data_IF_050096144758
#
_entry.id   IF_050096144758
#
_cell.length_a   1.000
_cell.length_b   1.000
_cell.length_c   1.000
_cell.angle_alpha   90.00
_cell.angle_beta   90.00
_cell.angle_gamma   90.00
#
_symmetry.space_group_name_H-M   'P 1'
#
loop_
_entity.id
_entity.type
_entity.pdbx_description
1 polymer ?
#
# COMPACT_ATOMS: atom_id res chain seq x y z
N UNK A 1 -4.76 11.26 -3.67
CA UNK A 1 -5.73 12.43 -2.93
C UNK A 1 -4.53 13.60 -2.80
N UNK A 2 -5.43 14.63 -2.96
CA UNK A 2 -5.16 16.10 -3.24
C UNK A 2 -4.90 16.48 -1.82
N UNK A 3 -4.02 17.08 -1.57
CA UNK A 3 -3.89 17.54 0.00
C UNK A 3 -4.33 19.25 -0.16
N UNK A 4 -4.39 19.67 0.70
CA UNK A 4 -4.98 21.30 1.02
C UNK A 4 -3.63 22.10 0.20
N UNK A 5 -2.55 21.87 -0.07
CA UNK A 5 -1.45 22.68 -0.54
C UNK A 5 -1.97 22.12 -1.90
N UNK A 6 -2.12 21.42 -2.55
CA UNK A 6 -1.90 20.42 -3.90
C UNK A 6 -1.01 19.68 -3.95
N UNK A 7 -0.65 18.95 -3.11
CA UNK A 7 0.95 17.64 -3.32
C UNK A 7 -0.71 16.44 -3.33
N UNK A 8 0.64 15.68 -4.34
CA UNK A 8 -0.62 14.16 -4.89
C UNK A 8 0.34 13.60 -3.53
N UNK A 9 -0.60 12.59 -2.93
CA UNK A 9 -0.43 11.52 -1.91
C UNK A 9 -0.86 10.25 -3.08
N UNK A 10 -0.18 9.48 -2.58
CA UNK A 10 -0.43 8.07 -3.13
C UNK A 10 -1.02 7.43 -2.37
N UNK A 11 -2.38 7.18 -2.23
CA UNK A 11 -2.63 5.94 -1.02
C UNK A 11 -2.59 4.17 -1.28
N UNK A 12 -2.99 4.23 -2.59
CA UNK A 12 -2.73 2.69 -2.85
C UNK A 12 -2.30 2.56 -4.35
N UNK A 13 -1.69 1.56 -4.69
CA UNK A 13 -1.26 1.02 -5.72
C UNK A 13 -1.93 -0.44 -6.00
N UNK A 14 -3.08 -0.29 -7.08
CA UNK A 14 -4.04 -1.26 -7.31
C UNK A 14 -3.63 -1.97 -8.73
N UNK A 15 -3.05 -3.46 -8.46
CA UNK A 15 -2.99 -4.33 -9.45
C UNK A 15 -4.29 -5.39 -10.18
N UNK A 16 -4.17 -5.35 -11.31
CA UNK A 16 -5.30 -6.05 -11.20
C UNK A 16 -4.59 -7.47 -11.15
N UNK A 17 -5.92 -8.89 -11.24
CA UNK A 17 -7.42 -8.32 -11.12
C UNK A 17 -7.69 -8.00 -9.89
N UNK A 18 -8.23 -6.79 -9.33
CA UNK A 18 -8.52 -6.65 -7.86
C UNK A 18 -9.60 -5.84 -8.18
N UNK A 19 -10.52 -6.28 -7.51
CA UNK A 19 -11.66 -4.45 -6.97
C UNK A 19 -10.86 -3.73 -5.84
N UNK A 20 -11.66 -2.56 -6.25
CA UNK A 20 -11.13 -1.13 -5.62
C UNK A 20 -12.83 -0.72 -5.58
N UNK A 21 -12.20 0.76 -4.78
CA UNK A 21 -13.71 1.51 -4.17
C UNK A 21 -14.63 0.39 -3.24
N UNK A 22 -14.74 -0.65 -2.79
CA UNK A 22 -15.82 -1.32 -2.64
C UNK A 22 -15.84 -0.70 -1.09
N UNK A 23 -15.12 -0.46 -0.21
CA UNK A 23 -15.80 0.29 0.82
C UNK A 23 -17.13 0.95 1.26
N UNK A 24 -16.65 1.94 0.32
CA UNK A 24 -17.31 2.76 -0.26
C UNK A 24 -18.68 3.18 -0.82
N UNK A 25 -18.97 1.54 -1.85
CA UNK A 25 -20.04 1.43 -2.68
C UNK A 25 -21.08 1.73 -1.63
N UNK A 26 -21.43 1.43 -0.81
CA UNK A 26 -22.41 1.69 0.48
C UNK A 26 -22.21 2.59 1.45
N UNK A 27 -21.11 3.57 1.18
CA UNK A 27 -21.63 5.00 1.82
C UNK A 27 -22.26 5.95 2.01
N UNK A 28 -22.66 6.36 3.10
CA UNK A 28 -23.79 7.13 3.47
C UNK A 28 -24.20 8.22 2.29
N UNK A 29 -22.91 8.44 1.56
CA UNK A 29 -22.73 9.94 0.74
C UNK A 29 -22.60 9.77 -0.30
N UNK A 30 -22.03 8.42 -0.94
CA UNK A 30 -21.73 7.73 -2.41
C UNK A 30 -20.31 8.29 -2.80
N UNK A 31 -19.59 8.94 -2.07
CA UNK A 31 -18.42 10.08 -2.66
C UNK A 31 -16.81 9.25 -2.58
N UNK A 32 -16.41 8.80 -3.46
CA UNK A 32 -14.77 8.57 -3.44
C UNK A 32 -13.59 9.26 -2.86
N UNK A 33 -13.13 9.26 -1.63
CA UNK A 33 -12.24 9.78 -1.00
C UNK A 33 -10.77 10.08 -1.54
N UNK A 34 -11.02 9.70 -3.02
CA UNK A 34 -9.87 9.92 -3.52
C UNK A 34 -9.91 9.72 -5.14
N UNK A 35 -9.20 10.14 -6.02
CA UNK A 35 -9.05 10.12 -7.08
C UNK A 35 -8.46 8.63 -7.66
N UNK A 36 -8.93 7.95 -8.81
CA UNK A 36 -8.06 6.68 -9.27
C UNK A 36 -8.06 6.82 -10.79
N UNK A 37 -6.39 7.00 -10.69
CA UNK A 37 -5.73 7.02 -12.23
C UNK A 37 -4.99 5.72 -12.75
N UNK A 38 -5.48 5.42 -13.85
CA UNK A 38 -4.75 3.93 -14.52
C UNK A 38 -3.51 4.97 -15.14
N UNK A 39 -2.42 3.67 -14.48
CA UNK A 39 -1.19 4.42 -15.33
C UNK A 39 -0.69 3.33 -15.91
N UNK A 40 -1.38 2.82 -16.67
CA UNK A 40 -1.54 2.10 -18.21
C UNK A 40 -2.90 1.51 -18.61
N UNK A 41 -2.97 1.67 -20.01
CA UNK A 41 -4.35 1.25 -20.39
C UNK A 41 -4.81 0.15 -19.77
N UNK A 42 -5.94 -0.16 -19.65
CA UNK A 42 -6.59 -1.08 -18.53
C UNK A 42 -8.44 -0.92 -18.79
N UNK A 43 -8.81 -2.20 -18.65
CA UNK A 43 -10.24 -2.48 -18.68
C UNK A 43 -10.83 -2.59 -17.22
N UNK A 44 -12.16 -1.91 -17.04
CA UNK A 44 -12.47 -2.26 -16.27
C UNK A 44 -14.23 -2.65 -16.00
N UNK A 45 -14.16 -3.27 -14.99
CA UNK A 45 -15.80 -4.21 -14.78
C UNK A 45 -16.19 -3.25 -13.41
N UNK A 46 -17.64 -2.87 -14.20
CA UNK A 46 -17.94 -1.65 -12.71
C UNK A 46 -19.25 -2.12 -12.80
N UNK A 47 -19.72 -2.13 -11.25
CA UNK A 47 -21.24 -2.38 -10.72
C UNK A 47 -21.96 -1.30 -10.35
N UNK A 48 -23.23 -1.01 -10.19
CA UNK A 48 -23.93 -0.51 -9.61
C UNK A 48 -23.97 -0.91 -8.11
N UNK A 49 -24.37 0.17 -7.02
CA UNK A 49 -24.52 -0.65 -5.77
C UNK A 49 -26.04 -1.51 -5.93
N UNK A 50 -27.11 -0.85 -6.74
CA UNK A 50 -28.17 -1.82 -6.33
C UNK A 50 -27.78 -3.13 -7.23
N UNK A 51 -27.10 -3.86 -8.02
CA UNK A 51 -26.64 -4.87 -8.65
C UNK A 51 -25.55 -5.54 -7.94
N UNK A 52 -24.61 -5.16 -7.40
CA UNK A 52 -23.63 -5.11 -6.15
C UNK A 52 -24.63 -6.22 -5.09
N UNK A 53 -25.81 -4.98 -4.41
CA UNK A 53 -26.43 -5.24 -3.14
C UNK A 53 -27.44 -7.10 -3.16
N UNK A 54 -28.14 -6.92 -4.87
CA UNK A 54 -28.61 -8.09 -4.95
C UNK A 54 -27.74 -9.11 -5.23
N UNK A 55 -26.82 -9.09 -5.78
CA UNK A 55 -25.45 -10.57 -5.99
C UNK A 55 -25.22 -10.88 -4.44
N UNK A 56 -24.65 -10.08 -3.54
CA UNK A 56 -24.27 -10.04 -2.14
C UNK A 56 -25.70 -10.55 -1.44
N UNK A 57 -26.54 -10.12 -1.88
CA UNK A 57 -28.26 -10.81 -0.81
C UNK A 57 -28.48 -12.36 -1.00
N UNK A 58 -27.82 -12.85 -2.85
CA UNK A 58 -28.28 -14.12 -3.49
C UNK A 58 -26.92 -14.84 -3.14
N UNK A 59 -26.02 -14.35 -2.85
CA UNK A 59 -24.76 -15.46 -3.09
C UNK A 59 -23.89 -15.43 -1.16
N UNK A 60 -24.38 -16.05 -0.77
CA UNK A 60 -23.35 -16.13 0.67
C UNK A 60 -21.77 -15.88 0.52
N UNK A 61 -21.17 -16.75 -1.00
CA UNK A 61 -20.14 -16.74 -0.84
C UNK A 61 -19.41 -15.52 -1.48
N UNK A 62 -20.21 -14.62 -2.28
CA UNK A 62 -19.70 -13.60 -2.97
C UNK A 62 -19.99 -12.34 -1.38
N UNK A 63 -20.91 -12.58 -0.61
CA UNK A 63 -20.76 -11.52 0.56
C UNK A 63 -19.79 -12.03 1.10
N UNK A 64 -19.19 -12.95 1.83
CA UNK A 64 -18.06 -13.62 2.81
C UNK A 64 -17.02 -12.33 1.80
N UNK A 65 -16.67 -13.14 0.50
CA UNK A 65 -15.82 -12.24 -0.19
C UNK A 65 -16.00 -10.58 0.15
N UNK A 66 -16.94 -10.31 -0.16
CA UNK A 66 -17.10 -9.02 0.20
C UNK A 66 -16.92 -7.94 1.55
N UNK A 67 -17.03 -9.35 2.10
CA UNK A 67 -16.90 -8.40 3.64
C UNK A 67 -14.95 -8.91 3.98
N UNK A 68 -14.51 -9.57 3.62
CA UNK A 68 -12.92 -9.59 3.36
C UNK A 68 -12.07 -8.78 2.87
N UNK A 69 -12.63 -8.15 1.90
CA UNK A 69 -12.18 -7.18 0.74
C UNK A 69 -12.15 -6.11 1.49
N UNK A 70 -13.54 -5.63 2.32
CA UNK A 70 -13.96 -4.67 2.78
C UNK A 70 -12.43 -4.50 4.24
N UNK A 71 -12.85 -5.53 4.98
CA UNK A 71 -12.24 -5.82 6.07
C UNK A 71 -10.43 -5.41 5.74
N UNK A 72 -10.09 -6.05 4.52
CA UNK A 72 -8.54 -6.06 4.28
C UNK A 72 -8.37 -4.32 3.82
N UNK A 73 -9.28 -3.63 3.49
CA UNK A 73 -9.24 -2.32 3.43
C UNK A 73 -8.73 -1.21 4.54
N UNK A 74 -9.68 -1.70 5.19
CA UNK A 74 -9.45 -1.05 6.38
C UNK A 74 -8.58 -1.24 7.27
N UNK A 75 -7.90 -2.43 7.31
CA UNK A 75 -5.97 -3.19 7.59
C UNK A 75 -5.24 -2.30 6.87
N UNK A 76 -5.30 -2.19 5.35
CA UNK A 76 -4.52 -1.32 4.57
C UNK A 76 -4.46 -0.01 5.21
N UNK A 77 -5.55 0.71 4.87
CA UNK A 77 -5.65 1.61 5.42
C UNK A 77 -4.97 2.25 6.98
N UNK A 78 -4.79 1.61 7.87
CA UNK A 78 -4.24 1.79 9.07
C UNK A 78 -3.07 1.82 9.02
N UNK A 79 -2.65 0.69 8.05
CA UNK A 79 -0.96 0.37 7.48
C UNK A 79 -0.29 1.44 7.20
N UNK A 80 -1.28 1.86 6.40
CA UNK A 80 -0.73 3.59 5.49
C UNK A 80 -0.47 4.60 7.07
N UNK A 81 -1.56 5.05 7.89
CA UNK A 81 -1.82 5.50 8.19
C UNK A 81 -0.19 5.63 9.26
N UNK A 82 -0.16 4.20 9.81
CA UNK A 82 0.74 3.87 10.68
C UNK A 82 2.33 4.43 9.76
N UNK A 83 2.61 4.11 8.80
CA UNK A 83 3.80 4.40 7.47
C UNK A 83 3.97 6.03 7.46
N UNK A 84 3.04 6.95 7.28
CA UNK A 84 2.72 8.04 7.07
C UNK A 84 3.00 8.68 8.48
N UNK A 85 3.00 8.23 9.55
CA UNK A 85 3.05 8.80 11.08
C UNK A 85 4.68 9.00 11.41
N UNK A 86 5.07 8.38 10.55
CA UNK A 86 6.90 7.90 10.89
C UNK A 86 7.78 9.18 10.17
N UNK A 87 8.48 10.23 10.89
CA UNK A 87 9.44 11.29 10.76
C UNK A 87 10.33 11.29 9.87
N UNK A 88 10.86 9.79 10.01
CA UNK A 88 11.98 9.79 9.03
C UNK A 88 11.62 9.25 7.86
N UNK A 89 12.68 9.05 7.21
CA UNK A 89 13.18 8.16 5.95
C UNK A 89 12.92 7.10 5.92
N UNK A 90 13.55 6.27 6.87
CA UNK A 90 14.18 5.14 7.43
C UNK A 90 13.18 4.68 7.92
N UNK A 91 12.61 5.48 9.58
CA UNK A 91 11.41 4.37 9.82
C UNK A 91 10.23 4.19 8.63
N UNK A 92 10.16 5.30 7.68
CA UNK A 92 8.72 4.86 6.81
C UNK A 92 8.92 3.43 6.09
N UNK A 93 10.50 3.57 5.51
CA UNK A 93 10.48 2.57 4.58
C UNK A 93 11.03 1.32 5.69
N UNK A 94 11.44 1.37 6.58
CA UNK A 94 11.70 0.13 7.70
C UNK A 94 10.07 -0.36 8.15
N UNK A 95 9.03 0.11 8.34
CA UNK A 95 7.82 0.11 8.16
C UNK A 95 6.93 -0.71 6.61
N UNK A 96 7.41 -0.32 6.06
CA UNK A 96 6.82 -0.89 4.77
C UNK A 96 7.62 -2.24 4.39
N UNK A 97 8.88 -2.61 4.76
CA UNK A 97 9.60 -3.48 4.52
C UNK A 97 9.09 -4.70 5.50
N UNK A 98 8.55 -4.17 6.98
CA UNK A 98 8.28 -5.34 7.86
C UNK A 98 6.88 -5.92 7.43
N UNK A 99 5.77 -4.83 6.88
CA UNK A 99 4.62 -4.74 6.76
C UNK A 99 4.72 -6.23 5.36
N UNK A 100 5.78 -5.99 4.71
CA UNK A 100 5.76 -6.55 3.52
C UNK A 100 6.80 -7.91 3.61
N UNK A 101 6.95 -8.06 4.85
CA UNK A 101 7.87 -9.33 5.22
C UNK A 101 6.84 -10.58 5.45
N UNK A 102 6.63 -11.58 4.95
CA UNK A 102 6.66 -12.89 5.09
C UNK A 102 7.38 -13.33 6.29
N UNK A 103 6.60 -14.06 7.38
CA UNK A 103 6.35 -14.93 7.71
C UNK A 103 7.66 -15.91 7.98
N UNK A 104 8.65 -15.59 8.50
CA UNK A 104 9.96 -16.48 8.55
C UNK A 104 10.53 -16.57 7.39
N UNK A 105 10.50 -14.81 6.57
CA UNK A 105 11.57 -15.15 5.47
C UNK A 105 12.29 -13.41 6.28
N UNK A 106 13.57 -13.64 5.76
CA UNK A 106 14.88 -12.80 5.45
C UNK A 106 14.44 -11.64 4.41
N UNK A 107 13.80 -12.09 3.71
CA UNK A 107 13.55 -11.09 2.00
C UNK A 107 12.43 -10.86 1.94
N UNK A 108 12.06 -9.68 1.46
CA UNK A 108 10.74 -8.82 0.90
C UNK A 108 11.06 -8.14 -0.67
N UNK A 109 10.33 -8.68 -1.34
CA UNK A 109 10.09 -8.30 -2.64
C UNK A 109 9.51 -6.75 -2.36
N UNK A 110 9.85 -6.17 -3.06
CA UNK A 110 8.93 -4.79 -3.28
C UNK A 110 8.24 -4.51 -4.80
N UNK A 111 6.97 -4.66 -4.52
CA UNK A 111 6.02 -4.55 -5.76
C UNK A 111 6.68 -3.21 -6.57
N UNK A 112 6.99 -2.09 -6.14
CA UNK A 112 7.09 -0.99 -6.56
C UNK A 112 8.41 -0.67 -7.63
N UNK A 113 8.34 0.16 -8.12
CA UNK A 113 9.64 0.72 -8.89
C UNK A 113 10.22 1.34 -7.62
N UNK A 114 11.63 2.24 -7.63
CA UNK A 114 11.63 3.07 -6.53
C UNK A 114 11.28 4.75 -6.52
N UNK A 115 10.93 5.06 -7.88
CA UNK A 115 10.06 5.91 -8.11
C UNK A 115 8.43 5.81 -7.61
N UNK A 116 7.72 4.84 -7.64
CA UNK A 116 6.54 4.70 -7.25
C UNK A 116 6.71 4.34 -5.44
N UNK A 117 7.48 3.81 -5.26
CA UNK A 117 7.91 3.24 -3.67
C UNK A 117 7.99 5.00 -2.92
N UNK A 118 9.02 5.88 -3.38
CA UNK A 118 8.98 7.10 -3.30
C UNK A 118 7.94 7.97 -2.77
N UNK A 119 7.17 7.66 -4.10
CA UNK A 119 5.67 8.64 -4.03
C UNK A 119 5.02 7.23 -2.37
N UNK A 120 4.91 6.46 -2.99
CA UNK A 120 4.25 5.77 -1.80
C UNK A 120 4.88 5.83 -0.50
N UNK A 121 5.70 6.37 -0.06
CA UNK A 121 6.44 6.30 1.36
C UNK A 121 5.93 8.35 1.20
N UNK A 122 5.50 8.81 0.42
CA UNK A 122 5.62 10.41 0.95
C UNK A 122 6.67 10.82 0.93
N UNK A 123 7.74 10.75 0.20
CA UNK A 123 9.34 11.08 0.24
C UNK A 123 9.55 10.88 -1.15
N UNK A 124 10.89 11.88 -1.10
CA UNK A 124 11.37 12.37 -2.68
C UNK A 124 12.17 11.20 -2.50
N UNK A 125 12.67 10.49 -4.40
CA UNK A 125 13.29 9.78 -4.54
C UNK A 125 14.73 9.91 -4.34
N UNK A 126 15.34 10.75 -4.55
CA UNK A 126 16.45 10.85 -3.75
C UNK A 126 17.00 10.59 -2.48
N UNK A 127 15.82 11.23 -1.26
CA UNK A 127 16.47 11.11 -0.71
C UNK A 127 15.83 9.45 0.13
N UNK A 128 14.95 8.83 -0.59
CA UNK A 128 14.80 7.46 -0.46
C UNK A 128 16.27 6.71 -1.07
N UNK A 129 16.60 7.08 -2.06
CA UNK A 129 18.08 6.22 -2.38
C UNK A 129 19.32 6.42 -1.64
N UNK A 130 19.03 7.84 -1.58
CA UNK A 130 20.38 8.16 -0.14
C UNK A 130 20.21 7.35 1.16
N UNK A 131 18.82 7.04 1.63
CA UNK A 131 18.63 6.24 3.13
C UNK A 131 18.53 4.87 2.73
N UNK A 132 18.48 4.18 1.68
CA UNK A 132 18.63 2.89 1.23
C UNK A 132 20.17 2.29 0.77
N UNK A 133 20.66 3.47 0.36
CA UNK A 133 22.20 3.16 0.12
C UNK A 133 22.90 3.20 1.95
N UNK A 134 22.85 3.93 2.47
CA UNK A 134 23.10 4.31 3.87
C UNK A 134 23.10 2.70 4.60
N UNK A 135 21.36 1.99 4.82
CA UNK A 135 21.35 0.93 5.32
C UNK A 135 21.90 -0.26 4.94
N UNK A 136 21.79 -0.27 3.56
CA UNK A 136 23.31 -0.99 2.67
C UNK A 136 24.39 -1.10 3.16
N UNK A 137 24.86 0.17 3.67
CA UNK A 137 26.63 0.18 4.07
C UNK A 137 26.74 -0.11 5.31
N UNK A 138 25.44 -0.13 6.51
CA UNK A 138 25.48 0.04 7.78
C UNK A 138 25.58 -1.88 7.68
N UNK A 139 25.18 -2.57 6.78
CA UNK A 139 24.98 -3.68 6.85
C UNK A 139 23.42 -4.12 7.40
N UNK A 140 22.74 -3.25 7.39
CA UNK A 140 21.22 -3.72 7.94
C UNK A 140 20.46 -4.64 6.81
N UNK A 141 20.79 -4.26 5.61
CA UNK A 141 19.62 -4.88 4.46
C UNK A 141 20.83 -4.67 3.58
N UNK A 142 20.60 -5.89 2.28
CA UNK A 142 20.76 -6.11 0.87
C UNK A 142 19.90 -5.83 0.26
N UNK A 143 20.32 -4.78 -1.30
CA UNK A 143 18.98 -5.23 -1.98
C UNK A 143 19.71 -5.56 -3.38
N UNK A 144 18.98 -6.07 -3.88
CA UNK A 144 18.95 -6.74 -5.57
C UNK A 144 17.92 -6.79 -5.78
N UNK A 145 18.61 -5.92 -7.17
CA UNK A 145 16.85 -5.09 -8.23
C UNK A 145 15.57 -4.47 -7.05
N UNK A 146 14.82 -5.65 -6.92
CA UNK A 146 13.33 -5.15 -6.11
C UNK A 146 13.09 -6.29 -4.99
N UNK A 147 14.36 -7.38 -5.10
CA UNK A 147 14.82 -8.04 -3.69
C UNK A 147 15.33 -7.14 -2.56
N UNK A 148 14.69 -7.06 -1.30
CA UNK A 148 15.90 -6.59 -0.19
C UNK A 148 15.75 -7.65 0.73
N UNK A 149 17.02 -7.97 1.40
CA UNK A 149 16.89 -8.71 2.33
C UNK A 149 17.53 -8.36 3.54
N UNK A 150 16.46 -8.60 4.64
CA UNK A 150 17.16 -8.27 5.69
C UNK A 150 18.35 -8.91 6.08
N UNK A 151 19.24 -8.26 6.43
CA UNK A 151 20.57 -8.74 7.70
C UNK A 151 20.40 -8.83 9.08
N UNK A 152 19.99 -7.39 9.41
CA UNK A 152 20.06 -6.84 11.32
C UNK A 152 18.46 -7.01 11.33
N UNK A 153 17.92 -7.94 11.72
CA UNK A 153 15.92 -7.51 12.38
C UNK A 153 15.85 -7.03 13.75
N UNK A 154 17.09 -7.15 14.44
CA UNK A 154 17.02 -6.23 15.81
C UNK A 154 17.04 -4.34 15.80
N UNK A 155 18.23 -4.20 14.07
CA UNK A 155 18.34 -2.67 14.15
C UNK A 155 17.12 -2.54 13.40
N UNK A 156 16.31 -3.04 12.72
CA UNK A 156 15.01 -2.78 12.01
C UNK A 156 13.82 -2.42 12.86
N UNK A 157 13.67 -3.28 14.13
CA UNK A 157 12.91 -2.98 14.95
C UNK A 157 13.04 -1.86 15.79
N UNK A 158 14.49 -1.56 15.86
CA UNK A 158 14.11 0.34 16.50
C UNK A 158 13.12 1.19 15.85
N UNK A 159 13.08 0.94 14.54
CA UNK A 159 12.31 2.10 14.17
C UNK A 159 10.79 1.58 14.26
N UNK A 160 9.90 0.98 14.81
CA UNK A 160 8.85 0.42 14.52
C UNK A 160 8.34 1.32 15.67
#
# INVERSE_FOLDING_TARGET
YIDGLGNEVMIEYIVAARAFATPHLFSSDGVLPATFTAMEDSTLLTASKESMFKLISEEPKILHNFLCITGNCNVCTVSRLKTLSRKTVRERFVVYLLEHKKKNSSTVNIIHNQATLAEYLNVTRPALSKEINKMIKEGIIEMDGKTVRVLDEPSLEKYV
#
